data_IF_549291245189
#
_entry.id   IF_549291245189
#
_cell.length_a   1.000
_cell.length_b   1.000
_cell.length_c   1.000
_cell.angle_alpha   90.00
_cell.angle_beta   90.00
_cell.angle_gamma   90.00
#
_symmetry.space_group_name_H-M   'P 1'
#
loop_
_entity.id
_entity.type
_entity.pdbx_description
1 polymer ?
#
# COMPACT_ATOMS: atom_id res chain seq x y z
N UNK A 1 4.25 9.70 16.51
CA UNK A 1 4.35 10.90 15.44
C UNK A 1 5.92 10.75 14.46
N UNK A 2 7.00 11.18 15.29
CA UNK A 2 7.84 11.16 14.51
C UNK A 2 8.52 9.95 13.66
N UNK A 3 8.45 9.06 14.60
CA UNK A 3 8.79 7.84 13.78
C UNK A 3 8.24 7.73 12.76
N UNK A 4 6.69 7.79 12.28
CA UNK A 4 5.72 7.67 11.49
C UNK A 4 6.17 8.57 10.23
N UNK A 5 6.29 9.16 10.43
CA UNK A 5 6.89 10.35 9.56
C UNK A 5 7.94 10.49 8.74
N UNK A 6 9.44 9.43 9.55
CA UNK A 6 10.45 9.38 8.78
C UNK A 6 9.85 7.87 8.41
N UNK A 7 9.57 7.05 8.15
CA UNK A 7 9.06 6.24 7.83
C UNK A 7 8.09 6.33 6.02
N UNK A 8 7.01 6.92 6.17
CA UNK A 8 6.56 7.63 5.07
C UNK A 8 7.81 8.14 4.14
N UNK A 9 8.48 8.69 4.57
CA UNK A 9 9.31 9.70 3.72
C UNK A 9 10.21 8.38 3.02
N UNK A 10 10.44 7.35 3.66
CA UNK A 10 11.09 6.04 2.73
C UNK A 10 10.66 5.74 1.94
N UNK A 11 9.06 5.89 1.40
CA UNK A 11 7.70 5.36 0.40
C UNK A 11 8.54 5.77 -1.19
N UNK A 12 9.02 5.06 -2.14
CA UNK A 12 8.86 5.75 -3.11
C UNK A 12 7.41 6.71 -3.68
N UNK A 13 7.35 7.63 -4.41
CA UNK A 13 6.56 8.40 -4.59
C UNK A 13 5.22 7.97 -4.81
N UNK A 14 5.86 6.90 -5.95
CA UNK A 14 4.63 5.69 -6.26
C UNK A 14 3.99 5.28 -5.52
N UNK A 15 4.47 4.86 -4.64
CA UNK A 15 3.94 3.66 -3.60
C UNK A 15 3.10 4.45 -2.39
N UNK A 16 3.59 6.15 -2.16
CA UNK A 16 3.23 6.76 -1.37
C UNK A 16 2.03 7.32 -2.75
N UNK A 17 1.63 7.59 -3.45
CA UNK A 17 0.40 7.54 -3.93
C UNK A 17 -0.85 6.89 -4.09
N UNK A 18 0.05 5.42 -4.42
CA UNK A 18 -1.41 4.49 -4.38
C UNK A 18 -1.86 3.99 -2.94
N UNK A 19 -0.77 3.92 -2.48
CA UNK A 19 -1.09 3.32 -0.98
C UNK A 19 -2.23 4.83 -0.45
N UNK A 20 -1.80 6.30 -0.33
CA UNK A 20 -2.26 7.29 -0.52
C UNK A 20 -3.81 7.41 -0.83
N UNK A 21 -3.29 7.31 -2.33
CA UNK A 21 -4.82 7.68 -3.14
C UNK A 21 -6.05 6.12 -3.50
N UNK A 22 -5.67 5.18 -3.10
CA UNK A 22 -6.42 3.82 -3.38
C UNK A 22 -6.81 3.06 -2.23
N UNK A 23 -6.10 2.46 -1.80
CA UNK A 23 -6.48 1.63 -0.26
C UNK A 23 -6.73 2.57 0.53
N UNK A 24 -6.59 4.13 1.05
CA UNK A 24 -6.87 4.72 2.28
C UNK A 24 -8.38 5.34 1.49
N UNK A 25 -8.39 5.70 0.35
CA UNK A 25 -9.92 5.48 -0.19
C UNK A 25 -11.07 4.75 -0.32
N UNK A 26 -10.36 3.39 -0.67
CA UNK A 26 -11.18 2.33 -0.87
C UNK A 26 -12.02 1.66 0.40
N UNK A 27 -10.82 1.89 1.53
CA UNK A 27 -10.54 1.26 2.72
C UNK A 27 -11.55 2.37 3.48
N UNK A 28 -12.08 3.40 3.48
CA UNK A 28 -12.30 4.99 4.37
C UNK A 28 -11.89 5.16 5.18
N UNK A 29 -10.59 4.93 5.48
CA UNK A 29 -9.79 5.23 6.31
C UNK A 29 -8.96 6.08 6.16
N UNK A 30 -7.98 6.79 7.09
CA UNK A 30 -7.13 7.39 6.90
C UNK A 30 -5.22 6.54 6.85
N UNK A 31 -4.61 7.22 6.45
CA UNK A 31 -3.38 6.50 5.85
C UNK A 31 -2.84 6.67 7.36
N UNK A 32 -2.51 7.17 8.52
CA UNK A 32 -2.39 7.31 9.87
C UNK A 32 -2.77 5.80 9.78
N UNK A 33 -4.16 6.10 10.24
CA UNK A 33 -4.24 4.54 10.84
C UNK A 33 -4.18 2.95 10.00
N UNK A 34 -3.74 3.29 8.92
CA UNK A 34 -3.15 2.18 8.34
C UNK A 34 -1.77 1.64 8.59
N UNK A 35 -1.06 2.66 8.59
CA UNK A 35 0.55 2.51 9.28
C UNK A 35 0.35 2.35 10.94
N UNK A 36 -0.54 2.62 11.66
CA UNK A 36 -0.74 2.34 12.80
C UNK A 36 -1.30 0.57 13.10
N UNK A 37 -2.19 0.48 12.25
CA UNK A 37 -3.06 -1.09 12.14
C UNK A 37 -1.59 -1.59 11.66
N UNK A 38 -1.05 -1.80 10.50
CA UNK A 38 0.11 -2.44 10.49
C UNK A 38 1.29 -2.50 10.95
N UNK A 39 1.73 -1.31 11.85
CA UNK A 39 3.04 -1.16 12.65
C UNK A 39 2.59 -1.65 14.34
N UNK A 40 1.13 -2.27 14.20
CA UNK A 40 0.70 -3.00 15.52
C UNK A 40 1.21 -4.58 15.43
N UNK A 41 1.16 -5.10 14.06
CA UNK A 41 1.61 -6.18 13.71
C UNK A 41 3.18 -6.70 13.45
N UNK A 42 3.66 -5.71 13.08
CA UNK A 42 5.02 -5.39 12.27
C UNK A 42 6.02 -6.34 13.53
N UNK A 43 6.74 -6.51 12.89
CA UNK A 43 8.35 -6.94 13.32
C UNK A 43 9.38 -6.41 12.94
N UNK A 44 10.38 -5.14 13.22
CA UNK A 44 11.85 -5.05 12.63
C UNK A 44 12.22 -6.45 11.77
N UNK A 45 12.43 -7.71 12.59
CA UNK A 45 12.93 -8.97 11.95
C UNK A 45 12.49 -9.37 10.47
N UNK A 46 11.08 -8.65 10.69
CA UNK A 46 10.47 -9.38 8.81
C UNK A 46 11.27 -8.48 7.58
N UNK A 47 12.26 -7.34 8.32
CA UNK A 47 12.33 -6.46 6.83
C UNK A 47 11.61 -5.99 6.44
N UNK A 48 12.35 -5.29 4.92
CA UNK A 48 11.61 -4.26 4.19
C UNK A 48 10.12 -4.11 4.22
N UNK A 49 10.23 -3.12 5.29
CA UNK A 49 9.38 -2.29 5.45
C UNK A 49 8.09 -2.25 4.73
N UNK A 50 8.88 -1.35 3.48
CA UNK A 50 7.79 -0.30 2.75
C UNK A 50 6.79 -1.72 2.09
N UNK A 51 7.32 -2.88 1.36
CA UNK A 51 6.47 -4.27 0.49
C UNK A 51 5.81 -4.39 1.63
N UNK A 52 6.36 -4.60 2.63
CA UNK A 52 5.18 -5.30 3.95
C UNK A 52 3.73 -4.36 3.87
N UNK A 53 4.01 -3.15 3.98
CA UNK A 53 3.10 -1.89 4.37
C UNK A 53 2.61 -2.01 2.94
N UNK A 54 2.92 -2.33 1.87
CA UNK A 54 2.25 -2.32 0.53
C UNK A 54 1.15 -3.26 0.43
N UNK A 55 2.26 -4.63 1.10
CA UNK A 55 0.91 -6.17 0.93
C UNK A 55 0.20 -5.99 1.88
N UNK A 56 0.51 -5.21 3.01
CA UNK A 56 -0.65 -5.22 4.03
C UNK A 56 -1.89 -4.19 3.22
N UNK A 57 -1.40 -2.87 3.17
CA UNK A 57 -2.76 -1.97 2.71
C UNK A 57 -3.49 -2.92 1.34
N UNK A 58 -2.92 -3.41 0.70
CA UNK A 58 -3.48 -4.06 -0.85
C UNK A 58 -4.24 -5.34 -0.25
N UNK A 59 -3.35 -6.38 0.38
CA UNK A 59 -4.59 -7.34 1.60
C UNK A 59 -5.82 -6.88 1.50
N UNK A 60 -6.14 -5.55 2.33
CA UNK A 60 -7.29 -5.26 2.98
C UNK A 60 -8.20 -4.81 2.12
N UNK A 61 -7.76 -3.63 0.89
CA UNK A 61 -7.90 -3.04 -0.29
C UNK A 61 -9.17 -3.89 -1.12
N UNK A 62 -8.13 -4.91 -1.88
CA UNK A 62 -8.80 -6.63 -2.10
C UNK A 62 -9.87 -7.32 -1.88
N UNK A 63 -9.56 -7.77 -0.52
CA UNK A 63 -10.53 -7.68 0.92
C UNK A 63 -12.24 -6.88 0.23
N UNK A 64 -11.84 -5.84 0.80
CA UNK A 64 -12.71 -4.86 1.05
C UNK A 64 -13.85 -5.01 -0.38
N UNK A 65 -13.00 -5.01 -2.19
CA UNK A 65 -13.54 -4.92 -3.37
C UNK A 65 -13.97 -6.12 -3.57
N UNK A 66 -13.72 -7.46 -3.19
CA UNK A 66 -14.42 -8.89 -3.21
C UNK A 66 -15.54 -8.47 -2.42
N UNK A 67 -16.07 -8.04 -1.43
CA UNK A 67 -17.07 -8.06 -1.00
C UNK A 67 -18.34 -7.80 -1.71
N UNK A 68 -17.94 -6.70 -2.90
CA UNK A 68 -19.21 -7.16 -4.08
C UNK A 68 -18.04 -6.95 -5.59
N UNK A 69 -17.71 -8.05 -5.34
CA UNK A 69 -17.24 -8.13 -6.79
C UNK A 69 -17.76 -8.08 -7.90
N UNK A 70 -19.13 -8.58 -8.67
CA UNK A 70 -19.63 -8.18 -9.97
C UNK A 70 -20.08 -6.78 -9.78
N UNK A 71 -20.56 -5.74 -9.02
CA UNK A 71 -20.20 -4.87 -9.30
C UNK A 71 -19.00 -4.20 -9.54
N UNK A 72 -17.81 -4.23 -8.44
CA UNK A 72 -16.84 -3.68 -8.64
C UNK A 72 -16.04 -3.76 -9.92
N UNK A 73 -16.05 -5.09 -10.68
CA UNK A 73 -15.96 -5.83 -11.81
C UNK A 73 -16.75 -4.69 -12.82
N UNK A 74 -18.15 -4.38 -12.86
CA UNK A 74 -18.78 -3.72 -13.67
C UNK A 74 -18.47 -2.45 -13.88
N UNK A 75 -17.62 -1.81 -12.96
CA UNK A 75 -17.45 -0.24 -13.26
C UNK A 75 -16.23 -0.08 -13.74
N UNK A 76 -15.53 -1.25 -13.59
CA UNK A 76 -14.04 -1.49 -13.63
C UNK A 76 -13.21 -1.18 -12.11
N UNK A 77 -13.78 -1.00 -10.86
CA UNK A 77 -12.97 -0.39 -9.67
C UNK A 77 -12.44 -1.68 -9.51
N UNK A 78 -12.26 -2.88 -10.11
CA UNK A 78 -11.54 -3.74 -9.69
C UNK A 78 -10.55 -3.63 -10.44
N UNK A 79 -10.64 -4.30 -11.39
CA UNK A 79 -9.31 -3.75 -12.48
C UNK A 79 -8.34 -2.49 -12.61
N UNK A 80 -8.71 -1.66 -12.43
CA UNK A 80 -8.18 -0.28 -11.79
C UNK A 80 -7.48 -0.64 -10.35
N UNK A 81 -7.50 -0.90 -9.31
CA UNK A 81 -6.77 -1.26 -8.33
C UNK A 81 -5.95 -2.40 -9.10
N UNK A 82 -6.10 -3.14 -9.30
CA UNK A 82 -4.82 -4.31 -9.59
C UNK A 82 -4.17 -3.78 -10.40
N UNK A 83 -4.81 -3.00 -11.86
CA UNK A 83 -3.45 -2.34 -12.32
C UNK A 83 -2.37 -1.59 -11.26
N UNK A 84 -3.15 -0.78 -10.93
CA UNK A 84 -2.26 0.50 -9.72
C UNK A 84 -1.51 -0.44 -8.45
N UNK A 85 -2.21 -1.48 -8.78
CA UNK A 85 -1.41 -2.62 -7.56
C UNK A 85 0.06 -2.80 -8.11
N UNK A 86 0.10 -3.41 -9.42
CA UNK A 86 0.81 -4.00 -10.10
C UNK A 86 2.05 -3.26 -10.64
N UNK A 87 1.49 -1.49 -10.63
CA UNK A 87 2.94 -0.88 -10.95
C UNK A 87 3.43 -0.41 -9.67
N UNK A 88 2.77 -0.46 -8.37
CA UNK A 88 3.32 -0.26 -7.33
C UNK A 88 4.17 -1.32 -6.63
N UNK A 89 4.18 -2.49 -7.50
CA UNK A 89 5.29 -3.53 -7.14
C UNK A 89 6.29 -3.70 -7.97
N UNK A 90 5.97 -2.50 -8.80
CA UNK A 90 7.46 -2.21 -10.00
C UNK A 90 8.16 -1.72 -9.02
N UNK A 91 8.48 -1.12 -8.31
CA UNK A 91 9.51 -0.10 -7.43
C UNK A 91 8.58 0.47 -6.00
N UNK A 92 8.62 -0.60 -5.04
CA UNK A 92 7.96 -1.01 -4.06
C UNK A 92 9.32 0.53 -3.01
N UNK A 93 9.70 0.66 -2.91
CA UNK A 93 11.39 1.55 -2.32
C UNK A 93 11.74 2.45 -2.89
N UNK A 94 12.27 3.59 -2.41
CA UNK A 94 13.32 4.75 -3.04
C UNK A 94 14.74 3.81 -3.57
N UNK A 95 15.20 3.19 -1.97
CA UNK A 95 16.53 2.13 -2.44
C UNK A 95 16.31 1.06 -3.58
N UNK A 96 15.25 0.90 -4.20
CA UNK A 96 15.59 -0.17 -5.05
C UNK A 96 16.36 0.90 -6.63
N UNK A 97 16.95 2.10 -6.52
CA UNK A 97 18.11 2.67 -7.15
C UNK A 97 19.04 2.99 -6.76
N UNK A 98 19.41 2.26 -6.09
CA UNK A 98 21.16 1.92 -5.69
C UNK A 98 21.70 0.46 -6.05
N UNK A 99 21.06 -0.59 -6.18
CA UNK A 99 21.58 -1.86 -6.44
C UNK A 99 21.64 -2.22 -7.56
N UNK A 100 21.89 -1.24 -8.63
CA UNK A 100 22.48 -1.17 -10.04
C UNK A 100 23.64 -0.39 -9.92
N UNK A 101 25.06 -0.69 -9.23
CA UNK A 101 25.98 -0.40 -9.88
C UNK A 101 27.06 -1.01 -8.78
#
# INVERSE_FOLDING_TARGET
MVIMALKLKYLSSIVEDVIIKRCSQKLDTSIEKLVVDFEGGWNPKMGNYCIKLVEFCSGKAVSELCHNIEGNINVGSFSRLIYDMMLVWERPSYYDEEDTM
#
